data_IF_750718407751
#
_entry.id   IF_750718407751
#
_cell.length_a   1.000
_cell.length_b   1.000
_cell.length_c   1.000
_cell.angle_alpha   90.00
_cell.angle_beta   90.00
_cell.angle_gamma   90.00
#
_symmetry.space_group_name_H-M   'P 1'
#
loop_
_entity.id
_entity.type
_entity.pdbx_description
1 polymer ?
#
# COMPACT_ATOMS: atom_id res chain seq x y z
N UNK A 1 -10.33 25.30 -33.57
CA UNK A 1 -9.87 25.79 -32.66
C UNK A 1 -9.90 25.10 -31.71
N UNK A 2 -9.33 24.45 -30.75
CA UNK A 2 -9.52 23.52 -30.38
C UNK A 2 -9.05 24.39 -28.60
N UNK A 3 -10.02 24.35 -27.52
CA UNK A 3 -9.79 25.20 -26.38
C UNK A 3 -8.69 24.45 -25.74
N UNK A 4 -7.63 24.59 -24.80
CA UNK A 4 -6.77 23.95 -24.21
C UNK A 4 -7.38 23.33 -23.02
N UNK A 5 -7.85 22.05 -23.01
CA UNK A 5 -8.52 21.41 -21.73
C UNK A 5 -7.52 21.44 -20.60
N UNK A 6 -7.84 22.34 -20.08
CA UNK A 6 -7.08 22.76 -18.57
C UNK A 6 -6.60 21.23 -17.42
N UNK A 7 -6.34 20.56 -18.27
CA UNK A 7 -6.36 18.70 -17.76
C UNK A 7 -5.35 19.12 -16.01
N UNK A 8 -6.37 20.11 -15.16
CA UNK A 8 -6.14 20.09 -13.79
C UNK A 8 -6.69 18.28 -13.01
N UNK A 9 -5.98 17.04 -12.90
CA UNK A 9 -6.16 16.30 -12.24
C UNK A 9 -6.90 16.44 -10.54
N UNK A 10 -8.09 16.59 -10.72
CA UNK A 10 -9.01 16.73 -9.56
C UNK A 10 -8.59 15.07 -8.69
N UNK A 11 -7.51 15.31 -8.07
CA UNK A 11 -7.34 14.13 -6.87
C UNK A 11 -8.51 14.26 -5.64
N UNK A 12 -9.14 13.08 -5.67
CA UNK A 12 -9.93 13.39 -4.00
C UNK A 12 -9.31 13.47 -3.26
N UNK A 13 -8.22 14.05 -2.73
CA UNK A 13 -7.45 14.32 -1.22
C UNK A 13 -8.36 14.49 0.03
N UNK A 14 -9.40 14.31 -0.34
CA UNK A 14 -10.78 14.22 1.05
C UNK A 14 -10.86 13.01 1.46
N UNK A 15 -10.79 12.19 1.20
CA UNK A 15 -11.02 10.97 1.74
C UNK A 15 -9.59 9.92 1.75
N UNK A 16 -8.57 10.25 2.89
CA UNK A 16 -7.95 9.00 3.49
C UNK A 16 -8.18 7.76 3.93
N UNK A 17 -9.59 7.58 4.03
CA UNK A 17 -9.93 6.11 4.40
C UNK A 17 -9.25 5.16 3.86
N UNK A 18 -9.37 4.95 2.49
CA UNK A 18 -8.45 3.74 1.88
C UNK A 18 -7.23 3.58 2.31
N UNK A 19 -6.43 4.88 2.65
CA UNK A 19 -4.33 4.73 3.12
C UNK A 19 -4.60 4.06 4.78
N UNK A 20 -5.75 4.60 5.17
CA UNK A 20 -5.76 4.54 6.69
C UNK A 20 -6.36 2.91 6.78
N UNK A 21 -7.25 2.55 5.85
CA UNK A 21 -7.58 1.09 5.78
C UNK A 21 -6.69 0.14 5.39
N UNK A 22 -6.14 0.46 4.52
CA UNK A 22 -4.63 -0.40 4.14
C UNK A 22 -3.89 -0.46 4.98
N UNK A 23 -3.46 -0.04 5.37
CA UNK A 23 -2.39 0.36 6.59
C UNK A 23 -3.12 -0.28 7.84
N UNK A 24 -3.81 -0.53 8.37
CA UNK A 24 -4.84 -1.22 9.43
C UNK A 24 -5.13 -2.66 9.25
N UNK A 25 -5.25 -3.23 7.91
CA UNK A 25 -5.67 -4.59 7.37
C UNK A 25 -4.11 -4.93 7.27
N UNK A 26 -3.02 -4.52 6.97
CA UNK A 26 -1.94 -4.85 7.20
C UNK A 26 -1.34 -5.44 7.98
N UNK A 27 -1.69 -4.41 9.10
CA UNK A 27 -1.13 -4.79 10.35
C UNK A 27 -1.55 -5.85 11.59
N UNK A 28 -3.29 -6.05 10.76
CA UNK A 28 -3.42 -7.22 11.15
C UNK A 28 -3.61 -8.50 10.20
N UNK A 29 -3.11 -8.32 9.25
CA UNK A 29 -2.58 -9.47 8.01
C UNK A 29 -1.04 -9.81 8.55
N UNK A 30 -0.16 -9.10 9.32
CA UNK A 30 0.61 -9.51 9.58
C UNK A 30 0.79 -10.30 10.87
N UNK A 31 -0.01 -9.63 11.63
CA UNK A 31 -0.28 -10.34 12.91
C UNK A 31 -0.43 -11.90 12.63
N UNK A 32 -1.64 -11.91 12.15
CA UNK A 32 -2.48 -13.29 11.92
C UNK A 32 -1.26 -14.38 10.97
N UNK A 33 -0.42 -13.69 9.86
CA UNK A 33 0.37 -14.81 9.48
C UNK A 33 1.48 -15.01 10.30
N UNK A 34 1.81 -13.88 11.27
CA UNK A 34 3.26 -14.79 12.41
C UNK A 34 2.42 -15.30 13.11
N UNK A 35 0.88 -15.57 13.32
CA UNK A 35 0.33 -16.49 14.07
C UNK A 35 0.47 -17.89 13.22
N UNK A 36 -0.14 -17.59 12.07
CA UNK A 36 -0.05 -19.19 11.26
C UNK A 36 1.46 -19.73 10.35
N UNK A 37 2.58 -18.74 10.53
CA UNK A 37 4.30 -19.29 10.45
C UNK A 37 4.06 -20.31 11.57
N UNK A 38 3.54 -19.72 12.89
CA UNK A 38 4.52 -20.20 14.16
C UNK A 38 3.46 -22.01 14.36
N UNK A 39 2.47 -21.90 14.25
CA UNK A 39 1.43 -22.86 13.93
C UNK A 39 2.04 -24.08 12.40
N UNK A 40 2.40 -23.29 11.69
CA UNK A 40 3.24 -24.21 10.44
C UNK A 40 4.39 -25.20 10.90
N UNK A 41 5.41 -23.97 11.44
CA UNK A 41 6.15 -24.70 12.16
C UNK A 41 6.16 -25.68 13.07
N UNK A 42 5.40 -25.63 13.98
CA UNK A 42 4.68 -26.59 14.71
C UNK A 42 4.13 -27.58 14.32
N UNK A 43 3.72 -28.10 12.83
CA UNK A 43 2.88 -29.11 12.65
C UNK A 43 4.32 -29.72 11.24
N UNK A 44 5.46 -28.82 11.25
CA UNK A 44 6.40 -29.08 10.87
C UNK A 44 7.19 -30.49 11.53
N UNK A 45 7.44 -29.57 12.47
CA UNK A 45 8.33 -30.26 13.67
C UNK A 45 7.99 -31.93 13.77
N UNK A 46 6.31 -31.83 13.76
CA UNK A 46 5.55 -33.36 13.73
C UNK A 46 5.48 -34.34 12.73
N UNK A 47 6.08 -34.09 11.51
CA UNK A 47 6.16 -34.82 10.32
C UNK A 47 6.79 -36.00 10.50
N UNK A 48 7.58 -35.76 11.62
CA UNK A 48 8.66 -37.30 11.97
C UNK A 48 10.28 -37.39 10.75
N UNK A 49 11.27 -38.27 11.31
CA UNK A 49 12.67 -38.01 10.85
C UNK A 49 12.28 -39.47 9.71
N UNK A 50 11.51 -40.10 9.83
CA UNK A 50 11.22 -41.60 8.47
C UNK A 50 11.76 -41.24 7.02
N UNK A 51 11.78 -41.81 6.34
CA UNK A 51 12.58 -42.03 4.92
C UNK A 51 11.09 -41.60 4.20
N UNK A 52 9.84 -41.35 4.18
CA UNK A 52 8.53 -40.82 4.09
C UNK A 52 8.19 -39.52 4.33
N UNK A 53 8.58 -38.98 5.38
CA UNK A 53 8.88 -37.85 6.09
C UNK A 53 9.85 -36.91 5.60
N UNK A 54 11.28 -37.64 5.18
CA UNK A 54 12.65 -36.86 4.46
C UNK A 54 11.78 -36.73 2.83
N UNK A 55 11.38 -37.40 2.50
CA UNK A 55 10.81 -37.27 0.99
C UNK A 55 9.91 -36.48 0.87
N UNK A 56 9.21 -36.50 1.42
CA UNK A 56 7.66 -35.19 1.66
C UNK A 56 8.39 -33.78 1.85
N UNK A 57 9.75 -33.64 3.01
CA UNK A 57 10.22 -32.56 3.17
C UNK A 57 11.34 -31.92 2.02
N UNK A 58 11.71 -33.18 1.51
CA UNK A 58 12.91 -32.60 0.40
C UNK A 58 11.67 -31.90 -1.00
N UNK A 59 10.78 -32.78 -1.04
CA UNK A 59 9.90 -31.94 -2.13
C UNK A 59 8.88 -30.78 -1.55
N UNK A 60 8.78 -30.49 -0.34
CA UNK A 60 7.95 -29.39 -0.04
C UNK A 60 8.35 -28.32 0.41
N UNK A 61 9.46 -28.22 1.02
CA UNK A 61 10.78 -27.52 1.76
C UNK A 61 10.96 -26.24 1.17
N UNK A 62 11.11 -25.69 0.36
CA UNK A 62 11.83 -25.16 -1.24
C UNK A 62 10.27 -24.22 -1.38
N UNK A 63 9.08 -24.98 -1.56
CA UNK A 63 7.89 -24.48 -2.26
C UNK A 63 7.80 -23.04 -0.56
N UNK A 64 7.76 -24.17 0.12
CA UNK A 64 6.96 -24.17 1.31
C UNK A 64 7.94 -22.41 1.69
N UNK A 65 9.34 -22.60 1.85
CA UNK A 65 10.31 -21.34 2.05
C UNK A 65 9.89 -20.39 1.05
N UNK A 66 9.47 -20.49 -0.29
CA UNK A 66 9.41 -19.68 -0.86
C UNK A 66 8.01 -18.85 -0.79
N UNK A 67 7.04 -19.68 -0.48
CA UNK A 67 5.30 -19.22 0.14
C UNK A 67 5.81 -18.20 0.98
N UNK A 68 6.54 -18.47 2.45
CA UNK A 68 6.71 -18.09 3.38
C UNK A 68 7.54 -16.64 3.29
N UNK A 69 8.38 -16.53 2.56
CA UNK A 69 9.19 -15.46 2.24
C UNK A 69 8.14 -14.27 1.01
N UNK A 70 7.74 -14.45 0.26
CA UNK A 70 7.01 -14.23 -0.59
C UNK A 70 5.63 -13.00 0.43
N UNK A 71 5.08 -13.85 1.02
CA UNK A 71 4.53 -13.55 2.44
C UNK A 71 4.75 -12.89 3.46
N UNK A 72 5.52 -12.61 3.82
CA UNK A 72 6.52 -11.51 4.38
C UNK A 72 6.86 -10.20 3.59
N UNK A 73 6.83 -10.30 2.72
CA UNK A 73 7.05 -8.74 1.91
C UNK A 73 5.87 -8.36 1.84
N UNK A 74 4.62 -8.71 1.96
CA UNK A 74 3.01 -8.42 1.77
C UNK A 74 3.28 -7.06 2.48
N UNK A 75 3.19 -7.27 4.02
CA UNK A 75 3.05 -6.20 5.13
C UNK A 75 3.60 -5.10 4.47
N UNK A 76 5.06 -5.17 4.49
CA UNK A 76 5.97 -4.08 4.15
C UNK A 76 5.61 -3.19 2.78
N UNK A 77 5.24 -4.18 1.26
CA UNK A 77 4.53 -3.24 0.58
C UNK A 77 3.39 -2.90 0.34
N UNK A 78 2.93 -3.03 0.99
CA UNK A 78 1.64 -2.51 0.97
C UNK A 78 1.71 -0.97 2.39
N UNK A 79 2.38 -1.09 3.25
CA UNK A 79 2.87 -0.02 3.89
C UNK A 79 3.25 1.03 3.31
N UNK A 80 4.12 0.73 2.20
CA UNK A 80 4.91 1.83 1.94
C UNK A 80 3.99 2.37 0.96
N UNK A 81 2.90 1.32 0.48
CA UNK A 81 1.67 2.28 -0.68
C UNK A 81 0.98 3.25 0.41
N UNK A 82 0.74 2.95 1.26
CA UNK A 82 0.30 3.71 2.14
C UNK A 82 0.50 4.81 2.51
N UNK A 83 2.00 4.68 2.38
CA UNK A 83 2.50 6.04 3.33
C UNK A 83 2.64 7.18 1.30
N UNK A 84 3.22 6.43 0.66
CA UNK A 84 3.13 7.17 -0.79
C UNK A 84 2.29 7.89 -0.77
N UNK A 85 1.06 7.08 -0.91
CA UNK A 85 -0.21 7.65 -0.99
C UNK A 85 -1.07 8.80 0.09
N UNK A 86 -0.42 8.59 1.37
CA UNK A 86 -0.51 9.27 2.13
C UNK A 86 0.03 10.98 1.72
N UNK A 87 1.56 10.75 1.31
CA UNK A 87 2.36 11.80 1.16
C UNK A 87 1.98 13.11 -0.14
N UNK A 88 1.67 12.23 -0.93
CA UNK A 88 1.12 12.30 -2.32
C UNK A 88 -0.33 13.08 -2.19
N UNK A 89 -1.20 12.82 -1.11
CA UNK A 89 -2.24 13.87 -0.96
C UNK A 89 -1.65 14.64 -0.25
N UNK A 90 -1.02 14.86 0.85
CA UNK A 90 -0.18 16.18 1.50
C UNK A 90 0.19 16.80 0.92
N UNK A 91 1.11 16.70 -0.44
CA UNK A 91 1.77 17.20 -1.22
C UNK A 91 0.46 18.28 -2.48
N UNK A 92 0.01 17.60 -2.52
CA UNK A 92 -1.64 17.76 -3.26
C UNK A 92 -2.29 18.89 -2.66
N UNK A 93 -2.49 19.22 -1.05
CA UNK A 93 -3.01 20.40 -0.35
C UNK A 93 -2.57 21.12 -0.40
N UNK A 94 -1.12 20.98 -0.22
CA UNK A 94 -0.03 22.21 0.11
C UNK A 94 -0.13 22.82 -1.40
N UNK A 95 0.24 21.92 -2.43
CA UNK A 95 -0.31 22.82 -3.43
C UNK A 95 -1.29 23.23 -4.04
N UNK A 96 -2.27 22.78 -3.67
CA UNK A 96 -3.31 24.00 -3.98
C UNK A 96 -3.71 24.88 -2.82
N UNK A 97 -3.19 24.60 -1.64
CA UNK A 97 -3.24 25.90 -0.95
C UNK A 97 -2.23 27.47 -1.27
N UNK A 98 -1.47 26.79 -2.11
CA UNK A 98 0.21 27.58 -2.62
C UNK A 98 -0.71 28.37 -3.36
N UNK A 99 -1.22 27.43 -4.57
CA UNK A 99 -2.35 27.73 -5.96
C UNK A 99 -2.97 29.18 -5.21
N UNK A 100 -4.01 28.69 -4.29
CA UNK A 100 -4.98 29.59 -3.55
C UNK A 100 -3.96 31.26 -3.45
N UNK A 101 -3.42 30.85 -2.55
CA UNK A 101 -3.03 31.75 -2.07
C UNK A 101 -1.98 32.97 -3.42
N UNK A 102 -1.39 32.47 -4.72
CA UNK A 102 -0.95 32.94 -5.80
C UNK A 102 -1.99 34.01 -6.60
N UNK A 103 -3.20 33.25 -6.57
CA UNK A 103 -4.55 33.49 -6.96
C UNK A 103 -5.27 34.93 -6.37
N UNK A 104 -4.74 34.32 -4.88
CA UNK A 104 -5.41 35.83 -3.97
C UNK A 104 -4.12 37.05 -3.57
N UNK A 105 -3.22 36.86 -4.23
CA UNK A 105 -2.16 37.95 -3.78
C UNK A 105 -1.83 38.61 -4.98
N UNK A 106 -2.61 38.74 -6.32
CA UNK A 106 -2.11 39.38 -7.30
C UNK A 106 -3.22 39.46 -8.08
N UNK A 107 -4.38 40.63 -8.01
CA UNK A 107 -5.54 40.63 -8.58
C UNK A 107 -5.18 41.14 -9.90
N UNK A 108 -5.11 40.42 -11.55
CA UNK A 108 -5.09 40.42 -12.71
C UNK A 108 -6.32 40.15 -13.02
N UNK A 109 -7.81 40.96 -13.30
CA UNK A 109 -9.08 40.94 -13.68
C UNK A 109 -8.87 39.92 -14.79
N UNK A 110 -9.01 38.70 -14.88
CA UNK A 110 -9.34 37.64 -15.78
C UNK A 110 -10.77 38.15 -16.41
N UNK A 111 -10.89 38.85 -17.81
CA UNK A 111 -12.07 39.05 -18.08
C UNK A 111 -13.06 38.01 -18.22
N UNK A 112 -14.15 38.13 -17.72
CA UNK A 112 -15.55 37.32 -17.16
C UNK A 112 -16.41 38.27 -18.73
N UNK A 113 -16.91 37.41 -19.60
CA UNK A 113 -17.46 37.31 -21.50
C UNK A 113 -18.87 37.98 -20.44
N UNK A 114 -19.44 38.98 -21.24
CA UNK A 114 -20.85 39.34 -21.01
C UNK A 114 -22.19 38.29 -21.41
#
# INVERSE_FOLDING_TARGET
MSEPQSGMAHFDTGDRTAMRMLSQQNETFGTEWAAAKATIGLGEAGIGTDRIAAAFSDVYRFRAEALKAATDEVPAICLTWAEVGNTSADQYVEGDRAGEGAIGGGGVPLHRPR
#
